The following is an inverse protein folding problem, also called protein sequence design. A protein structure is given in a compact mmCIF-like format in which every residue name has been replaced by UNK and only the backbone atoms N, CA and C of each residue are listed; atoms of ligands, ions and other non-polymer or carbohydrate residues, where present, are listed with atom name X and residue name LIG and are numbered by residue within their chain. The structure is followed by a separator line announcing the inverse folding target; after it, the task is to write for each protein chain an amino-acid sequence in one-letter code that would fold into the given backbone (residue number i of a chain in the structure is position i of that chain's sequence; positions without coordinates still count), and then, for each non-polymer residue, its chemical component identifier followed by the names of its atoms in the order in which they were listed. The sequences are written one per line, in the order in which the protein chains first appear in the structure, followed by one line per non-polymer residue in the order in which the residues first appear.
data_IF_355346668404
#
_entry.id   IF_355346668404
#
_cell.length_a   1.000
_cell.length_b   1.000
_cell.length_c   1.000
_cell.angle_alpha   90.00
_cell.angle_beta   90.00
_cell.angle_gamma   90.00
#
_symmetry.space_group_name_H-M   'P 1'
#
loop_
_entity.id
_entity.type
_entity.pdbx_description
1 polymer ?
#
# COMPACT_ATOMS: atom_id res chain seq x y z
N UNK A 1 11.44 0.22 -17.52
CA UNK A 1 12.35 -0.32 -16.85
C UNK A 1 11.15 -1.59 -16.55
N UNK A 2 11.48 -2.93 -15.73
CA UNK A 2 10.76 -3.50 -15.83
C UNK A 2 9.73 -3.39 -14.06
N UNK A 3 8.28 -3.61 -14.49
CA UNK A 3 7.68 -3.70 -13.27
C UNK A 3 8.20 -4.02 -12.36
N UNK A 4 8.86 -5.16 -12.43
CA UNK A 4 9.68 -5.75 -10.83
C UNK A 4 10.54 -4.62 -10.05
N UNK A 5 11.03 -3.92 -11.05
CA UNK A 5 11.88 -2.96 -10.31
C UNK A 5 11.49 -1.95 -9.19
N UNK A 6 9.82 -1.67 -10.22
CA UNK A 6 9.22 -0.17 -9.64
C UNK A 6 8.72 -0.94 -8.17
N UNK A 7 8.21 -2.15 -8.36
CA UNK A 7 7.86 -2.79 -6.60
C UNK A 7 8.71 -3.25 -6.21
N UNK A 8 10.03 -3.23 -6.36
CA UNK A 8 11.39 -3.24 -5.09
C UNK A 8 10.71 -2.28 -4.93
N UNK A 9 11.48 -0.78 -5.51
CA UNK A 9 11.43 0.35 -5.19
C UNK A 9 10.40 0.94 -3.99
N UNK A 10 9.12 0.55 -4.43
CA UNK A 10 7.91 0.67 -4.16
C UNK A 10 8.06 0.03 -2.50
N UNK A 11 8.12 -1.27 -2.19
CA UNK A 11 8.26 -2.02 -1.07
C UNK A 11 9.15 -1.60 0.10
N UNK A 12 10.43 -1.49 -0.41
CA UNK A 12 10.98 -0.44 0.03
C UNK A 12 11.06 0.93 0.98
N UNK A 13 10.26 1.57 0.01
CA UNK A 13 9.59 2.89 0.02
C UNK A 13 8.85 2.63 1.52
N UNK A 14 7.88 1.38 1.43
CA UNK A 14 6.53 1.25 2.23
C UNK A 14 7.30 0.63 3.65
N UNK A 15 8.40 -0.12 3.44
CA UNK A 15 9.03 -0.72 4.50
C UNK A 15 9.99 0.53 5.44
N UNK A 16 10.61 1.40 4.50
CA UNK A 16 11.16 2.52 5.56
C UNK A 16 10.19 3.23 6.23
N UNK A 17 8.82 3.69 5.39
CA UNK A 17 7.82 4.68 6.12
C UNK A 17 6.96 3.76 7.26
N UNK A 18 7.37 2.50 7.24
CA UNK A 18 6.98 1.58 8.58
C UNK A 18 7.75 1.68 9.72
N UNK A 19 8.80 1.95 9.05
CA UNK A 19 10.19 2.11 10.14
C UNK A 19 10.11 3.67 10.92
N UNK A 20 8.86 4.49 10.50
CA UNK A 20 9.24 5.46 10.88
C UNK A 20 10.02 7.06 10.04
N UNK A 21 10.11 6.39 8.61
CA UNK A 21 10.76 7.64 7.64
C UNK A 21 9.41 8.44 7.49
N UNK A 22 10.37 9.59 6.37
CA UNK A 22 9.23 10.19 6.17
C UNK A 22 9.08 9.66 4.54
N UNK A 23 7.67 9.59 3.94
CA UNK A 23 7.51 9.44 2.64
C UNK A 23 7.73 9.80 1.58
N UNK A 24 7.97 11.24 1.49
CA UNK A 24 8.20 11.90 0.48
C UNK A 24 9.84 12.25 0.46
N UNK A 25 10.56 12.39 1.62
CA UNK A 25 12.19 12.08 1.57
C UNK A 25 12.53 10.52 1.21
N UNK A 26 12.06 9.72 1.55
CA UNK A 26 12.56 8.52 1.20
C UNK A 26 12.38 8.12 -0.59
N UNK A 27 10.60 8.77 -0.81
CA UNK A 27 11.22 8.94 -2.79
C UNK A 27 12.00 9.64 -3.25
N UNK A 28 12.56 11.16 -2.61
CA UNK A 28 13.43 11.90 -3.25
C UNK A 28 14.68 10.61 -3.28
N UNK A 29 15.12 10.77 -2.58
CA UNK A 29 16.08 9.73 -1.64
C UNK A 29 16.43 8.57 -2.91
N UNK A 30 15.17 7.52 -3.20
CA UNK A 30 15.15 6.72 -3.80
C UNK A 30 15.52 6.94 -5.61
N UNK A 31 14.96 8.32 -6.14
CA UNK A 31 14.62 8.61 -7.24
C UNK A 31 15.92 8.73 -7.48
N UNK A 32 16.78 10.22 -6.29
CA UNK A 32 18.02 10.23 -6.65
C UNK A 32 19.19 9.24 -6.42
N UNK A 33 18.95 8.35 -6.31
CA UNK A 33 19.66 6.74 -5.95
C UNK A 33 19.75 6.03 -7.47
N UNK A 34 18.58 6.42 -8.52
CA UNK A 34 17.44 5.59 -9.26
C UNK A 34 17.58 6.87 -10.73
N UNK A 35 19.24 7.01 -11.08
CA UNK A 35 18.44 8.57 -12.04
C UNK A 35 18.28 7.40 -13.73
N UNK A 36 18.15 6.55 -13.51
CA UNK A 36 18.35 5.47 -14.92
C UNK A 36 16.03 5.44 -15.30
N UNK A 37 16.00 5.94 -13.63
CA UNK A 37 14.37 5.84 -13.75
C UNK A 37 13.65 7.08 -14.93
N UNK A 38 12.66 5.91 -15.95
CA UNK A 38 11.88 7.02 -16.73
C UNK A 38 10.71 7.69 -15.61
N UNK A 39 10.64 8.63 -16.80
CA UNK A 39 9.36 9.85 -16.13
C UNK A 39 8.20 8.79 -16.06
N UNK A 40 7.73 7.84 -16.52
CA UNK A 40 6.52 7.31 -16.55
C UNK A 40 7.29 6.16 -14.86
N UNK A 41 8.15 5.69 -14.79
CA UNK A 41 8.58 4.73 -13.78
C UNK A 41 8.13 5.54 -12.43
N UNK A 42 9.19 6.82 -12.40
CA UNK A 42 8.84 7.50 -11.44
C UNK A 42 7.55 8.13 -11.27
N UNK A 43 6.61 8.58 -11.67
CA UNK A 43 4.52 8.39 -11.61
C UNK A 43 4.47 7.00 -11.04
N UNK A 44 4.84 5.71 -11.66
CA UNK A 44 4.25 4.80 -10.84
C UNK A 44 4.66 4.18 -9.62
N UNK A 45 6.10 4.68 -9.58
CA UNK A 45 6.72 4.55 -7.54
C UNK A 45 6.51 6.01 -6.94
N UNK A 46 5.56 6.95 -7.35
CA UNK A 46 4.75 7.81 -6.57
C UNK A 46 3.91 6.82 -6.17
N UNK A 47 2.85 6.70 -7.70
CA UNK A 47 1.60 6.44 -7.50
C UNK A 47 1.22 5.01 -6.61
N UNK A 48 2.16 4.21 -6.67
CA UNK A 48 2.17 2.75 -5.65
C UNK A 48 2.90 3.26 -4.67
N UNK A 49 3.61 4.39 -4.20
CA UNK A 49 4.05 4.06 -2.62
C UNK A 49 3.03 5.14 -1.73
N UNK A 50 2.65 6.13 -2.47
CA UNK A 50 1.41 7.07 -1.87
C UNK A 50 0.48 6.23 -2.02
N UNK A 51 -0.11 5.32 -2.44
CA UNK A 51 -1.68 4.24 -2.53
C UNK A 51 -1.01 3.30 -1.19
N UNK A 52 -0.22 2.76 -1.40
CA UNK A 52 0.02 1.61 -0.50
C UNK A 52 -0.28 2.84 1.11
N UNK A 53 0.17 3.55 1.05
CA UNK A 53 0.02 4.35 2.55
C UNK A 53 -1.44 5.12 2.77
N UNK A 54 -1.96 5.23 1.76
CA UNK A 54 -3.72 5.78 1.60
C UNK A 54 -4.27 4.52 2.29
N UNK A 55 -3.92 3.66 1.71
CA UNK A 55 -4.85 2.34 1.93
C UNK A 55 -4.20 1.31 3.00
N UNK A 56 -3.23 1.73 3.18
CA UNK A 56 -2.52 0.78 4.26
C UNK A 56 -4.04 0.23 5.58
N UNK A 57 -4.97 0.78 6.02
CA UNK A 57 -5.49 -0.02 7.16
C UNK A 57 -6.07 -0.88 6.41
N UNK A 58 -6.84 -1.00 4.95
CA UNK A 58 -7.39 -1.85 4.45
C UNK A 58 -6.23 -3.05 4.02
N UNK A 59 -5.62 -2.60 3.14
CA UNK A 59 -4.71 -3.96 2.93
C UNK A 59 -4.19 -4.27 4.13
N UNK A 60 -3.99 -4.02 5.17
CA UNK A 60 -3.32 -4.63 6.14
C UNK A 60 -4.17 -5.72 6.90
N UNK A 61 -5.46 -5.06 7.08
CA UNK A 61 -6.40 -5.73 7.40
C UNK A 61 -6.89 -6.95 5.93
N UNK A 62 -7.32 -7.04 5.21
CA UNK A 62 -6.85 -7.90 4.22
C UNK A 62 -6.02 -9.24 3.97
N UNK A 63 -5.33 -8.32 3.93
CA UNK A 63 -3.85 -9.43 4.86
C UNK A 63 -3.87 -10.20 5.81
N UNK A 64 -4.07 -9.64 6.68
CA UNK A 64 -4.28 -10.39 8.19
C UNK A 64 -5.41 -11.42 8.09
N UNK A 65 -6.50 -10.86 7.46
CA UNK A 65 -7.76 -12.02 7.17
C UNK A 65 -7.26 -13.18 6.53
N UNK A 66 -6.05 -12.99 5.51
CA UNK A 66 -5.68 -14.35 4.98
C UNK A 66 -4.69 -15.08 5.67
N UNK A 67 -4.49 -14.72 6.56
CA UNK A 67 -2.95 -15.33 7.19
C UNK A 67 -3.33 -16.16 8.79
N UNK A 68 -2.37 -17.05 9.12
CA UNK A 68 -2.68 -17.86 9.93
C UNK A 68 -1.95 -17.08 11.32
N UNK A 69 -0.69 -16.59 11.31
CA UNK A 69 0.22 -15.75 11.87
C UNK A 69 0.91 -14.93 11.39
N UNK A 70 1.18 -13.31 11.87
CA UNK A 70 1.48 -12.46 11.27
C UNK A 70 2.70 -12.69 10.56
N UNK A 71 3.19 -12.07 9.76
CA UNK A 71 4.34 -11.80 9.03
C UNK A 71 5.71 -10.74 9.70
N UNK A 72 6.56 -12.17 10.36
CA UNK A 72 7.96 -11.18 11.15
C UNK A 72 8.89 -10.49 9.96
N UNK A 73 8.94 -10.57 8.71
CA UNK A 73 9.81 -10.19 7.65
C UNK A 73 8.80 -8.99 7.38
N UNK A 74 9.91 -7.70 7.73
CA UNK A 74 8.84 -6.44 6.87
C UNK A 74 8.99 -6.11 5.31
N UNK A 75 9.89 -6.99 4.87
CA UNK A 75 10.49 -6.25 3.36
C UNK A 75 9.42 -7.29 2.75
N UNK A 76 9.20 -8.82 3.31
CA UNK A 76 7.96 -9.89 2.48
C UNK A 76 6.36 -9.32 2.63
N UNK A 77 6.44 -8.24 4.22
CA UNK A 77 4.51 -8.11 4.29
C UNK A 77 4.70 -6.74 3.32
N UNK A 78 5.67 -5.78 3.14
CA UNK A 78 5.84 -4.60 2.47
C UNK A 78 5.79 -5.46 0.63
N UNK A 79 6.28 -6.12 0.23
CA UNK A 79 6.21 -6.52 -1.29
C UNK A 79 4.54 -7.30 -1.21
N UNK A 80 4.23 -8.22 -0.86
CA UNK A 80 2.86 -8.13 -0.52
C UNK A 80 1.88 -7.14 -0.22
N UNK A 81 1.97 -6.20 0.43
CA UNK A 81 0.87 -5.04 0.45
C UNK A 81 0.98 -4.13 -1.12
N UNK A 82 2.39 -4.53 -1.83
CA UNK A 82 2.44 -3.30 -2.92
C UNK A 82 1.78 -3.88 -4.03
N UNK A 83 1.72 -5.23 -4.06
CA UNK A 83 1.32 -6.25 -5.08
C UNK A 83 -0.59 -6.49 -4.86
N UNK A 84 -0.90 -6.60 -3.83
CA UNK A 84 -2.12 -6.23 -3.17
C UNK A 84 -2.62 -4.65 -3.67
N UNK A 85 -2.11 -3.49 -3.35
CA UNK A 85 -2.95 -2.45 -3.98
C UNK A 85 -2.99 -2.40 -5.49
N UNK A 86 -1.19 -2.69 -6.26
CA UNK A 86 -1.48 -3.17 -7.95
C UNK A 86 -2.84 -3.89 -8.27
N UNK A 87 -2.93 -4.40 -7.65
CA UNK A 87 -3.84 -5.81 -8.36
C UNK A 87 -5.58 -5.20 -7.90
N UNK A 88 -5.25 -4.35 -7.20
CA UNK A 88 -6.91 -3.64 -7.20
C UNK A 88 -7.12 -2.08 -7.52
N UNK A 89 -5.99 -1.68 -7.25
CA UNK A 89 -6.03 -0.03 -7.76
C UNK A 89 -5.53 0.43 -8.71
N UNK A 90 -4.27 -0.37 -9.89
CA UNK A 90 -3.62 -0.38 -11.24
C UNK A 90 -4.62 -0.92 -12.21
N UNK A 91 -3.98 -0.62 -13.52
CA UNK A 91 -4.28 -1.57 -14.51
C UNK A 91 -3.21 -2.83 -14.98
N UNK A 92 -2.64 -2.40 -14.09
CA UNK A 92 -1.65 -3.74 -14.87
C UNK A 92 -2.46 -4.75 -15.19
N UNK A 93 -1.74 -5.91 -15.83
CA UNK A 93 -1.82 -7.07 -16.18
C UNK A 93 -1.72 -7.99 -14.87
N UNK A 94 -3.16 -8.55 -14.26
CA UNK A 94 -3.02 -8.84 -12.92
C UNK A 94 -1.66 -10.74 -12.76
N UNK A 95 -1.56 -11.37 -13.59
CA UNK A 95 -0.54 -12.16 -13.32
C UNK A 95 0.65 -11.46 -13.96
N UNK A 96 1.53 -10.79 -14.34
CA UNK A 96 2.39 -10.00 -13.88
C UNK A 96 2.88 -9.54 -12.84
N UNK A 97 1.59 -8.93 -11.91
CA UNK A 97 1.98 -8.62 -10.57
C UNK A 97 2.46 -9.40 -9.89
N UNK A 98 1.64 -10.81 -9.96
CA UNK A 98 1.55 -11.59 -8.91
C UNK A 98 3.09 -12.20 -9.51
N UNK A 99 3.71 -12.77 -10.78
CA UNK A 99 4.92 -13.11 -10.91
C UNK A 99 6.22 -12.14 -10.35
N UNK A 100 6.05 -10.67 -11.00
CA UNK A 100 6.91 -9.76 -10.62
C UNK A 100 7.14 -10.22 -8.75
N UNK A 101 5.94 -9.96 -8.21
CA UNK A 101 6.02 -10.13 -6.55
C UNK A 101 6.65 -11.22 -5.92
N UNK A 102 6.52 -12.15 -6.39
CA UNK A 102 6.43 -13.69 -6.45
C UNK A 102 8.06 -13.85 -6.20
N UNK A 103 8.42 -13.44 -7.84
CA UNK A 103 9.48 -13.31 -7.68
C UNK A 103 10.67 -12.90 -7.22
N UNK A 104 10.59 -10.83 -6.95
CA UNK A 104 11.19 -10.27 -5.44
C UNK A 104 11.17 -11.39 -4.50
N UNK A 105 9.85 -11.66 -4.11
CA UNK A 105 9.73 -12.57 -2.60
C UNK A 105 10.64 -13.45 -2.67
N UNK A 106 10.91 -13.77 -3.61
CA UNK A 106 11.98 -15.35 -3.89
C UNK A 106 13.53 -14.75 -3.64
N UNK A 107 13.93 -13.64 -3.82
CA UNK A 107 15.43 -13.26 -3.74
C UNK A 107 15.10 -13.22 -1.83
N UNK A 108 14.04 -12.85 -0.76
CA UNK A 108 14.58 -12.64 0.32
C UNK A 108 14.51 -13.88 1.09
N UNK A 109 14.32 -14.89 0.93
CA UNK A 109 14.32 -15.95 1.95
C UNK A 109 15.21 -16.89 1.01
N UNK A 110 15.77 -17.15 -0.15
CA UNK A 110 16.31 -17.97 -0.59
C UNK A 110 15.40 -18.61 -1.35
N UNK A 111 14.33 -18.18 -1.55
CA UNK A 111 13.32 -19.24 -2.23
C UNK A 111 12.04 -19.54 -1.46
N UNK A 112 12.38 -19.50 -0.43
CA UNK A 112 10.90 -20.61 1.15
C UNK A 112 10.24 -19.52 1.14
N UNK A 113 10.06 -18.39 0.26
CA UNK A 113 8.33 -17.46 0.60
C UNK A 113 7.90 -17.39 -0.85
N UNK A 114 8.43 -18.04 -1.78
CA UNK A 114 7.87 -18.11 -2.89
C UNK A 114 6.23 -18.90 -3.44
N UNK A 115 5.90 -20.27 -2.31
CA UNK A 115 5.01 -20.48 -2.35
C UNK A 115 4.01 -20.27 -1.85
N UNK A 116 3.92 -19.12 -1.01
CA UNK A 116 3.68 -18.94 0.43
C UNK A 116 2.91 -17.42 -0.28
N UNK A 117 3.60 -16.43 -0.94
CA UNK A 117 3.82 -15.38 -1.86
C UNK A 117 2.85 -15.73 -2.51
N UNK A 118 2.83 -16.62 -3.94
CA UNK A 118 1.87 -16.92 -4.71
C UNK A 118 0.84 -17.45 -4.51
N UNK A 119 0.30 -18.26 -3.18
CA UNK A 119 -0.84 -18.41 -2.74
C UNK A 119 -1.48 -17.76 -1.99
N UNK A 120 -0.71 -16.98 -1.46
CA UNK A 120 -1.61 -15.70 -0.86
C UNK A 120 -1.79 -14.35 -1.79
N UNK A 121 -1.26 -14.10 -2.83
CA UNK A 121 -2.01 -13.29 -3.94
C UNK A 121 -2.86 -13.98 -4.65
N UNK A 122 -2.57 -15.04 -5.04
CA UNK A 122 -3.89 -15.50 -5.63
C UNK A 122 -5.15 -16.25 -5.10
N UNK A 123 -5.28 -16.20 -3.60
CA UNK A 123 -6.55 -15.71 -3.03
C UNK A 123 -6.25 -14.82 -3.00
N UNK A 124 -6.23 -13.44 -2.65
CA UNK A 124 -6.32 -12.04 -2.28
C UNK A 124 -7.05 -11.96 -3.78
N UNK A 125 -6.82 -12.44 -5.22
CA UNK A 125 -7.45 -12.07 -6.42
C UNK A 125 -8.86 -13.00 -6.37
N UNK A 126 -8.87 -14.16 -6.09
CA UNK A 126 -10.21 -14.75 -5.66
C UNK A 126 -11.44 -14.13 -4.76
N UNK A 127 -10.46 -13.56 -3.70
CA UNK A 127 -11.67 -13.52 -2.40
C UNK A 127 -11.78 -11.89 -1.93
N UNK A 128 -11.31 -11.07 -3.18
CA UNK A 128 -11.31 -9.40 -3.12
C UNK A 128 -12.36 -8.55 -2.86
N UNK A 129 -13.25 -9.35 -3.27
CA UNK A 129 -14.89 -8.79 -3.26
C UNK A 129 -15.63 -8.65 -1.42
N UNK A 130 -15.31 -10.10 -0.86
CA UNK A 130 -15.39 -10.64 0.29
C UNK A 130 -14.59 -9.90 1.19
N UNK A 131 -12.91 -9.89 0.65
CA UNK A 131 -12.48 -8.87 1.89
C UNK A 131 -12.64 -7.63 2.14
N UNK A 132 -12.71 -7.37 0.67
CA UNK A 132 -13.39 -5.52 0.82
C UNK A 132 -14.71 -5.41 1.46
N UNK A 133 -15.47 -6.22 1.08
CA UNK A 133 -16.91 -6.34 2.15
C UNK A 133 -16.41 -6.20 3.40
N UNK A 134 -15.51 -7.64 4.36
CA UNK A 134 -15.07 -7.81 5.56
C UNK A 134 -14.17 -6.11 6.11
N UNK A 135 -13.64 -5.13 5.16
CA UNK A 135 -13.35 -4.43 5.70
C UNK A 135 -14.12 -2.75 6.10
N UNK A 136 -15.36 -3.11 5.65
CA UNK A 136 -16.68 -2.50 6.13
C UNK A 136 -16.73 -2.21 7.74
N UNK A 137 -16.16 -3.68 8.10
CA UNK A 137 -16.54 -4.06 9.70
C UNK A 137 -15.30 -3.55 10.76
N UNK A 138 -14.10 -2.88 10.44
CA UNK A 138 -13.11 -2.33 11.13
C UNK A 138 -13.28 -0.74 10.79
N UNK A 139 -13.18 -0.41 11.67
CA UNK A 139 -13.05 1.33 11.23
C UNK A 139 -11.33 1.47 10.47
N UNK A 140 -10.64 0.94 11.11
CA UNK A 140 -9.22 1.05 10.38
C UNK A 140 -8.76 1.06 9.20
N UNK A 141 -9.92 -0.30 8.47
CA UNK A 141 -9.42 -1.05 7.48
C UNK A 141 -10.64 -0.10 6.33
N UNK A 142 -12.12 0.14 7.11
CA UNK A 142 -12.89 1.19 6.13
C UNK A 142 -12.38 2.52 6.29
N UNK A 143 -11.61 3.31 6.87
CA UNK A 143 -11.90 4.79 6.64
C UNK A 143 -9.74 4.41 5.74
N UNK A 144 -9.01 3.42 6.62
CA UNK A 144 -7.99 4.15 6.20
C UNK A 144 -6.76 4.69 7.69
N UNK A 145 -7.48 4.75 8.56
CA UNK A 145 -7.14 6.10 9.43
C UNK A 145 -6.85 5.38 10.55
N UNK A 146 -5.38 5.52 11.38
CA UNK A 146 -5.25 5.18 12.71
C UNK A 146 -6.17 4.81 13.32
N UNK A 147 -6.26 3.90 14.82
CA UNK A 147 -7.40 3.62 15.53
C UNK A 147 -7.58 4.56 16.46
N UNK A 148 -6.64 5.71 16.66
CA UNK A 148 -5.66 6.67 17.74
C UNK A 148 -6.73 7.36 17.25
N UNK A 149 -6.59 8.22 16.34
CA UNK A 149 -7.14 9.34 15.10
C UNK A 149 -8.85 9.12 14.94
N UNK A 150 -9.17 8.20 14.56
CA UNK A 150 -10.48 7.92 14.69
C UNK A 150 -11.41 7.73 16.01
N UNK A 151 -10.92 7.58 17.18
CA UNK A 151 -11.14 7.15 18.59
C UNK A 151 -11.06 8.65 19.25
N UNK A 152 -9.78 9.36 18.46
CA UNK A 152 -10.53 10.97 19.04
C UNK A 152 -11.20 11.80 18.33
N UNK A 153 -11.01 11.33 16.98
CA UNK A 153 -12.35 12.13 16.43
C UNK A 153 -14.28 11.61 16.90
N UNK A 154 -14.24 10.62 16.75
CA UNK A 154 -15.29 10.35 17.75
C UNK A 154 -15.79 10.74 19.21
N UNK A 155 -15.05 10.74 19.85
CA UNK A 155 -14.83 11.39 21.45
C UNK A 155 -14.99 13.00 21.67
N UNK A 156 -13.95 13.90 20.53
CA UNK A 156 -14.20 15.39 20.19
C UNK A 156 -15.08 15.78 19.90
N UNK A 157 -15.86 15.27 18.26
CA UNK A 157 -16.33 15.43 17.47
C UNK A 157 -17.28 14.38 17.13
N UNK A 158 -18.32 13.80 18.23
CA UNK A 158 -19.41 12.83 17.87
C UNK A 158 -20.34 12.87 16.59
N UNK A 159 -20.52 13.98 16.22
CA UNK A 159 -21.98 14.42 15.60
C UNK A 159 -21.14 14.37 14.01
N UNK A 160 -19.90 14.90 13.81
CA UNK A 160 -18.85 15.62 12.66
C UNK A 160 -18.10 14.57 12.27
N UNK A 161 -17.77 13.13 13.06
CA UNK A 161 -16.35 12.48 12.99
C UNK A 161 -16.54 11.43 12.05
N UNK A 162 -17.35 11.59 11.43
CA UNK A 162 -17.76 10.75 10.17
C UNK A 162 -17.45 11.46 8.44
N UNK A 163 -18.22 12.81 8.71
CA UNK A 163 -17.79 13.76 7.35
C UNK A 163 -16.39 14.45 7.68
N UNK A 164 -15.54 14.56 9.00
CA UNK A 164 -14.52 14.71 8.90
C UNK A 164 -13.43 14.08 8.21
N UNK A 165 -13.32 12.46 8.45
CA UNK A 165 -13.07 11.19 8.35
C UNK A 165 -13.30 10.99 6.44
N UNK A 166 -14.12 11.41 6.18
CA UNK A 166 -14.54 11.38 4.45
C UNK A 166 -14.03 12.44 3.71
N UNK A 167 -14.06 13.95 4.42
CA UNK A 167 -12.92 14.68 3.26
C UNK A 167 -11.92 15.11 3.77
N UNK A 168 -11.06 13.84 4.45
CA UNK A 168 -10.08 13.29 4.99
C UNK A 168 -9.58 12.40 3.88
N UNK A 169 -10.33 11.51 3.27
CA UNK A 169 -10.12 11.03 2.41
C UNK A 169 -10.38 11.12 1.26
N UNK A 170 -10.70 12.15 0.57
CA UNK A 170 -11.25 13.29 -0.45
C UNK A 170 -10.01 13.90 -0.93
N UNK A 171 -9.86 13.38 -2.63
CA UNK A 171 -9.09 14.48 -3.16
C UNK A 171 -8.74 15.76 -2.56
N UNK A 172 -7.63 16.58 -1.84
CA UNK A 172 -8.42 17.76 -1.65
C UNK A 172 -8.05 19.07 -2.81
N UNK A 173 -9.45 20.04 -2.43
CA UNK A 173 -9.27 21.39 -3.98
C UNK A 173 -7.69 21.58 -3.54
N UNK A 174 -7.65 21.94 -4.91
CA UNK A 174 -6.43 22.62 -5.56
C UNK A 174 -6.86 24.12 -5.64
N UNK A 175 -6.06 24.44 -4.78
CA UNK A 175 -5.82 25.98 -4.22
C UNK A 175 -4.45 27.02 -4.57
N UNK A 176 -4.87 27.77 -5.24
CA UNK A 176 -3.74 28.71 -6.52
C UNK A 176 -3.88 29.69 -6.12
N UNK A 177 -2.62 30.44 -5.46
CA UNK A 177 -2.45 31.71 -5.16
C UNK A 177 -1.57 32.44 -6.51
N UNK A 178 -2.85 33.72 -7.10
CA UNK A 178 -2.09 34.50 -7.93
C UNK A 178 -1.29 35.18 -7.71
N UNK A 179 0.01 35.71 -8.28
CA UNK A 179 0.49 36.52 -8.02
C UNK A 179 0.45 37.71 -8.89
N UNK A 180 -0.09 38.93 -8.51
CA UNK A 180 -0.45 40.37 -8.69
C UNK A 180 0.77 40.96 -9.59
#
# INVERSE_FOLDING_TARGET
MSLANVQQLAAQTVTAVAGGRNLSDELAAIMAANPQLSQQDKGALQDIAYGCQRFSGSLRFMLAEMLNKPIVNPQLESLLLVAMYQLQHTRNAPHAVVNEAVDQIARIGQGQYRSFANAILRRFQREQAQLTSKCKTDDTAKYNMPAWLSGYLKQHYPKHWHNIITACSNRPPMTLRVNR
#
